data_IF_664161663883
#
_entry.id   IF_664161663883
#
_cell.length_a   1.000
_cell.length_b   1.000
_cell.length_c   1.000
_cell.angle_alpha   90.00
_cell.angle_beta   90.00
_cell.angle_gamma   90.00
#
_symmetry.space_group_name_H-M   'P 1'
#
loop_
_entity.id
_entity.type
_entity.pdbx_description
1 polymer ?
#
# COMPACT_ATOMS: atom_id res chain seq x y z
N UNK A 1 7.17 -19.99 29.81
CA UNK A 1 6.60 -18.88 28.70
C UNK A 1 5.71 -19.87 27.74
N UNK A 2 4.59 -20.05 27.53
CA UNK A 2 3.42 -20.66 26.21
C UNK A 2 2.74 -19.17 26.11
N UNK A 3 3.33 -19.64 24.47
CA UNK A 3 2.69 -18.15 23.66
C UNK A 3 1.67 -19.11 22.70
N UNK A 4 0.64 -17.94 22.36
CA UNK A 4 -0.59 -18.40 21.86
C UNK A 4 -0.40 -17.52 19.99
N UNK A 5 -0.47 -18.58 19.45
CA UNK A 5 -0.69 -18.50 17.73
C UNK A 5 -1.82 -18.93 17.32
N UNK A 6 -2.30 -18.16 15.98
CA UNK A 6 -3.02 -18.38 14.99
C UNK A 6 -2.03 -18.78 14.26
N UNK A 7 -2.36 -20.03 13.39
CA UNK A 7 -1.58 -20.17 11.98
C UNK A 7 -2.76 -20.28 11.16
N UNK A 8 -2.46 -19.67 10.05
CA UNK A 8 -3.44 -19.97 8.82
C UNK A 8 -2.77 -20.16 7.37
N UNK A 9 -3.40 -20.34 6.23
CA UNK A 9 -3.25 -20.95 5.28
C UNK A 9 -2.80 -19.49 4.07
N UNK A 10 -2.51 -18.95 2.82
CA UNK A 10 -2.89 -18.39 2.01
C UNK A 10 -3.04 -19.17 0.79
N UNK A 11 -2.87 -20.71 0.87
CA UNK A 11 -3.46 -21.08 -0.44
C UNK A 11 -5.18 -20.36 -0.54
N UNK A 12 -5.74 -20.64 -1.77
CA UNK A 12 -6.96 -20.10 -2.18
C UNK A 12 -8.16 -20.66 -1.53
N UNK A 13 -7.83 -21.64 -1.53
CA UNK A 13 -9.34 -22.56 -0.86
C UNK A 13 -9.19 -22.25 0.84
N UNK A 14 -8.17 -21.60 0.98
CA UNK A 14 -8.19 -20.93 2.66
C UNK A 14 -9.47 -19.92 2.93
N UNK A 15 -9.50 -19.04 2.18
CA UNK A 15 -10.56 -18.15 1.95
C UNK A 15 -9.63 -16.54 2.58
N UNK A 16 -8.47 -16.99 2.70
CA UNK A 16 -7.91 -15.92 3.20
C UNK A 16 -7.29 -15.18 2.05
N UNK A 17 -7.25 -13.32 1.76
CA UNK A 17 -6.79 -13.12 1.15
C UNK A 17 -5.77 -11.66 1.68
N UNK A 18 -5.14 -11.52 0.93
CA UNK A 18 -4.42 -10.44 0.92
C UNK A 18 -4.92 -9.26 0.02
N UNK A 19 -5.55 -8.14 0.75
CA UNK A 19 -5.86 -6.86 -0.15
C UNK A 19 -4.73 -5.65 0.14
N UNK A 20 -4.89 -4.70 -0.99
CA UNK A 20 -3.74 -3.86 -0.78
C UNK A 20 -4.26 -2.21 0.27
N UNK A 21 -2.99 -1.48 0.84
CA UNK A 21 -3.52 -0.21 1.55
C UNK A 21 -3.06 0.35 0.14
N UNK A 22 -3.66 1.26 -0.01
CA UNK A 22 -3.35 2.66 -0.68
C UNK A 22 -2.95 3.99 -0.45
N UNK A 23 -2.29 4.72 -0.76
CA UNK A 23 -1.73 5.88 -0.08
C UNK A 23 -2.17 6.97 -0.96
N UNK A 24 -2.26 7.98 -0.14
CA UNK A 24 -2.83 9.38 -0.50
C UNK A 24 -2.22 10.23 -0.17
N UNK A 25 -1.25 11.30 -0.93
CA UNK A 25 -0.28 12.00 -0.44
C UNK A 25 -0.78 13.26 -0.86
N UNK A 26 -1.35 14.19 0.25
CA UNK A 26 -1.46 15.62 0.09
C UNK A 26 -0.81 16.49 0.08
N UNK A 27 -0.73 17.33 -1.28
CA UNK A 27 0.59 18.62 -1.23
C UNK A 27 -0.02 19.80 -0.76
N UNK A 28 1.25 21.34 -0.64
CA UNK A 28 0.21 22.08 -0.64
C UNK A 28 -0.41 22.98 -1.79
N UNK A 29 0.19 22.57 -2.88
CA UNK A 29 -0.76 22.65 -4.33
C UNK A 29 -1.25 21.61 -5.38
N UNK A 30 -1.78 22.21 -6.10
CA UNK A 30 -2.24 20.64 -7.65
C UNK A 30 -1.32 21.12 -8.05
N UNK A 31 -0.20 21.70 -8.11
CA UNK A 31 1.03 21.84 -9.08
C UNK A 31 1.79 21.04 -8.73
N UNK A 32 2.35 21.66 -7.65
CA UNK A 32 3.07 19.83 -7.13
C UNK A 32 2.69 18.88 -6.73
N UNK A 33 1.30 18.33 -6.99
CA UNK A 33 0.93 16.77 -6.67
C UNK A 33 0.91 16.68 -8.08
N UNK A 34 0.63 17.14 -9.45
CA UNK A 34 1.12 17.11 -10.43
C UNK A 34 2.47 16.77 -10.94
N UNK A 35 3.62 17.72 -10.53
CA UNK A 35 4.72 17.61 -11.26
C UNK A 35 5.12 15.84 -10.11
N UNK A 36 4.99 15.98 -8.70
CA UNK A 36 5.42 15.09 -8.57
C UNK A 36 5.25 13.58 -8.86
N UNK A 37 3.30 13.54 -8.98
CA UNK A 37 2.69 12.51 -9.97
C UNK A 37 3.51 12.15 -11.49
N UNK A 38 3.92 12.84 -12.40
CA UNK A 38 4.38 12.73 -13.95
C UNK A 38 6.00 12.64 -13.19
N UNK A 39 6.63 12.56 -12.58
CA UNK A 39 8.15 12.29 -12.14
C UNK A 39 8.08 10.70 -12.01
N UNK A 40 7.00 10.63 -10.76
CA UNK A 40 7.04 8.81 -10.71
C UNK A 40 6.20 8.33 -12.03
N UNK A 41 5.32 8.67 -12.78
CA UNK A 41 4.97 7.78 -13.54
C UNK A 41 6.40 8.30 -14.72
N UNK A 42 7.14 9.00 -15.23
CA UNK A 42 8.27 8.92 -15.89
C UNK A 42 9.52 7.98 -15.79
N UNK A 43 9.37 7.83 -14.11
CA UNK A 43 10.32 6.42 -13.31
C UNK A 43 9.98 5.34 -13.53
N UNK A 44 8.40 4.86 -14.33
CA UNK A 44 8.35 3.80 -14.34
C UNK A 44 7.70 3.18 -15.60
N UNK A 45 7.08 2.23 -15.80
CA UNK A 45 6.70 2.04 -17.14
C UNK A 45 5.26 2.02 -17.48
N UNK A 46 4.72 2.24 -18.70
CA UNK A 46 3.32 2.31 -18.84
C UNK A 46 2.86 0.92 -18.79
N UNK A 47 1.78 0.34 -18.15
CA UNK A 47 1.35 -0.99 -17.86
C UNK A 47 0.55 -1.35 -19.40
N UNK A 48 1.20 -2.40 -19.52
CA UNK A 48 0.82 -3.26 -20.85
C UNK A 48 -0.53 -4.12 -20.64
N UNK A 49 -0.65 -4.00 -19.19
CA UNK A 49 -1.36 -5.55 -19.08
C UNK A 49 -2.42 -5.02 -17.68
N UNK A 50 -2.18 -5.63 -16.75
CA UNK A 50 -3.34 -5.34 -14.88
C UNK A 50 -1.43 -4.15 -14.61
N UNK A 51 -2.15 -2.90 -14.18
CA UNK A 51 -1.62 -2.42 -13.90
C UNK A 51 -0.80 -2.60 -12.05
N UNK A 52 -0.07 -2.68 -12.25
CA UNK A 52 0.96 -2.70 -11.29
C UNK A 52 0.72 -1.70 -10.07
N UNK A 53 0.77 -0.22 -10.46
CA UNK A 53 0.40 0.80 -9.69
C UNK A 53 -0.75 1.14 -10.68
N UNK A 54 -1.35 2.46 -9.81
CA UNK A 54 -2.48 3.81 -10.46
C UNK A 54 -2.30 5.02 -9.96
N UNK A 55 -1.61 5.87 -10.76
CA UNK A 55 -1.93 7.42 -10.05
C UNK A 55 -2.68 7.60 -10.90
N UNK A 56 -3.36 8.73 -9.80
CA UNK A 56 -4.73 9.49 -9.79
C UNK A 56 -4.43 10.53 -9.34
N UNK A 57 -4.19 11.86 -9.75
CA UNK A 57 -4.08 13.32 -9.51
C UNK A 57 -4.25 14.39 -10.15
N UNK A 58 -4.62 15.43 -9.92
CA UNK A 58 -5.21 16.44 -10.66
C UNK A 58 -4.76 17.20 -12.05
N UNK A 59 -5.32 16.71 -12.96
CA UNK A 59 -5.64 16.52 -14.37
C UNK A 59 -5.41 15.05 -14.97
N UNK A 60 -5.51 14.43 -14.26
CA UNK A 60 -5.75 12.69 -14.68
C UNK A 60 -6.64 11.58 -13.54
N UNK A 61 -7.26 11.89 -13.03
CA UNK A 61 -8.33 11.87 -12.04
C UNK A 61 -8.63 10.33 -12.06
N UNK A 62 -9.01 10.00 -13.65
CA UNK A 62 -9.26 8.85 -13.58
C UNK A 62 -7.54 7.43 -13.95
N UNK A 63 -6.95 8.14 -13.88
CA UNK A 63 -5.41 7.48 -13.06
C UNK A 63 -4.55 7.18 -14.54
N UNK A 64 -3.32 7.01 -13.92
CA UNK A 64 -2.42 6.66 -14.93
C UNK A 64 -2.26 4.90 -14.36
N UNK A 65 -2.24 3.85 -15.53
CA UNK A 65 -1.82 2.38 -15.17
C UNK A 65 -0.56 2.17 -15.44
N UNK A 66 0.40 1.91 -14.63
CA UNK A 66 1.74 1.61 -14.14
C UNK A 66 2.27 0.42 -14.07
N UNK A 67 3.53 0.10 -14.64
CA UNK A 67 4.39 -1.30 -13.86
C UNK A 67 5.62 -0.80 -13.60
N UNK A 68 6.32 -1.51 -12.53
CA UNK A 68 7.36 -1.12 -12.05
C UNK A 68 8.31 -2.42 -12.04
N UNK A 69 8.82 -2.72 -13.46
CA UNK A 69 9.30 -3.63 -13.47
C UNK A 69 10.89 -3.26 -12.85
N UNK A 70 11.69 -4.74 -13.17
CA UNK A 70 13.31 -4.73 -12.38
C UNK A 70 12.97 -4.42 -10.88
N UNK A 71 12.40 -4.87 -10.28
CA UNK A 71 12.81 -4.71 -8.68
C UNK A 71 12.71 -5.51 -8.80
N UNK A 72 13.60 -5.61 -7.28
CA UNK A 72 14.77 -6.65 -6.49
C UNK A 72 13.62 -6.76 -5.02
N UNK A 73 13.14 -6.24 -5.11
CA UNK A 73 11.57 -6.28 -3.63
C UNK A 73 10.80 -5.87 -3.97
N UNK A 74 9.30 -6.15 -2.80
CA UNK A 74 8.50 -5.79 -3.38
C UNK A 74 8.26 -4.99 -3.93
N UNK A 75 6.51 -4.35 -4.65
CA UNK A 75 5.92 -4.02 -5.11
C UNK A 75 5.87 -2.28 -4.23
N UNK A 76 5.15 -2.89 -3.12
CA UNK A 76 5.27 -1.94 -2.34
C UNK A 76 6.44 -1.31 -1.19
N UNK A 77 7.58 -1.99 -1.09
CA UNK A 77 8.92 -1.80 -1.18
C UNK A 77 9.55 -0.51 -1.69
N UNK A 78 9.43 -0.91 -3.00
CA UNK A 78 9.76 0.11 -3.82
C UNK A 78 9.38 0.99 -4.32
N UNK A 79 8.15 0.87 -3.88
CA UNK A 79 7.27 2.29 -4.20
C UNK A 79 7.80 3.45 -3.01
N UNK A 80 7.83 2.51 -1.77
CA UNK A 80 8.42 3.81 -0.91
C UNK A 80 9.83 3.78 -0.54
N UNK A 81 10.91 3.05 -1.09
CA UNK A 81 12.46 3.42 -0.86
C UNK A 81 12.56 4.66 -2.25
N UNK A 82 11.73 3.94 -3.49
CA UNK A 82 11.79 5.32 -4.76
C UNK A 82 11.39 6.41 -4.55
N UNK A 83 10.06 6.41 -3.62
CA UNK A 83 9.45 7.79 -3.90
C UNK A 83 9.06 7.93 -2.86
N UNK A 84 8.29 7.93 -1.87
CA UNK A 84 7.08 7.68 -1.05
C UNK A 84 8.14 8.54 0.62
N UNK A 85 8.94 7.87 0.60
CA UNK A 85 10.04 7.94 1.92
C UNK A 85 10.76 9.69 1.41
N UNK A 86 11.26 9.75 0.06
CA UNK A 86 11.86 11.01 -0.03
C UNK A 86 11.04 11.95 -0.06
N UNK A 87 9.24 12.32 0.14
CA UNK A 87 8.53 13.03 0.33
C UNK A 87 9.10 14.71 0.83
N UNK A 88 8.68 15.68 0.61
CA UNK A 88 8.93 16.87 1.50
C UNK A 88 8.30 16.78 2.90
N UNK A 89 8.67 17.33 3.54
CA UNK A 89 7.93 17.21 5.00
C UNK A 89 6.34 17.95 4.94
N UNK A 90 6.21 18.76 4.03
CA UNK A 90 4.84 19.00 4.06
C UNK A 90 3.74 19.11 3.28
N UNK A 91 3.94 17.82 2.96
CA UNK A 91 2.92 16.26 2.45
C UNK A 91 2.70 15.55 3.46
N UNK A 92 1.34 15.26 3.42
CA UNK A 92 0.76 14.17 4.35
C UNK A 92 0.68 13.47 3.57
N UNK A 93 0.97 12.32 4.28
CA UNK A 93 0.92 10.81 3.76
C UNK A 93 -0.41 9.92 4.70
N UNK A 94 -1.17 9.72 4.41
CA UNK A 94 -2.38 9.18 4.32
C UNK A 94 -2.91 7.55 4.07
N UNK A 95 -3.05 6.45 4.78
CA UNK A 95 -3.26 5.28 4.16
C UNK A 95 -4.62 4.89 4.17
N UNK A 96 -5.56 4.32 2.83
CA UNK A 96 -6.96 3.80 2.86
C UNK A 96 -6.83 2.85 1.93
N UNK A 97 -7.83 2.04 2.20
CA UNK A 97 -8.38 0.92 1.48
C UNK A 97 -9.92 1.37 0.82
N UNK A 98 -10.27 2.62 0.88
CA UNK A 98 -11.24 3.38 0.33
C UNK A 98 -11.14 3.97 -0.99
N UNK A 99 -10.95 3.50 -2.45
CA UNK A 99 -10.66 4.15 -3.41
C UNK A 99 -11.74 5.34 -4.10
N UNK A 100 -13.00 5.05 -3.52
CA UNK A 100 -14.03 6.38 -3.67
C UNK A 100 -14.10 7.15 -3.35
N UNK A 101 -12.96 7.41 -1.51
CA UNK A 101 -12.84 8.52 -1.04
C UNK A 101 -11.83 9.46 -1.75
N UNK A 102 -10.91 8.55 -2.10
CA UNK A 102 -9.63 9.30 -3.11
C UNK A 102 -10.06 10.15 -4.49
N UNK A 103 -11.13 9.06 -5.19
CA UNK A 103 -11.51 9.68 -5.97
C UNK A 103 -12.68 10.90 -5.90
N UNK A 104 -13.36 11.26 -4.48
CA UNK A 104 -14.23 11.96 -4.22
C UNK A 104 -13.26 13.10 -4.21
N UNK A 105 -12.45 13.03 -3.42
CA UNK A 105 -11.14 13.88 -3.10
C UNK A 105 -10.29 14.70 -4.52
N UNK A 106 -10.35 13.79 -4.94
CA UNK A 106 -9.69 14.42 -6.80
C UNK A 106 -10.82 15.29 -7.55
N UNK A 107 -12.20 15.36 -7.53
CA UNK A 107 -12.96 15.59 -8.04
C UNK A 107 -13.17 16.97 -7.42
N UNK A 108 -13.52 16.95 -6.23
CA UNK A 108 -13.24 18.26 -5.62
C UNK A 108 -12.01 19.33 -5.79
N UNK A 109 -11.24 18.66 -6.66
CA UNK A 109 -10.21 19.97 -6.92
C UNK A 109 -9.00 19.75 -5.47
N UNK A 110 -9.15 18.80 -4.58
CA UNK A 110 -7.46 18.91 -3.88
C UNK A 110 -6.34 18.14 -4.49
N UNK A 111 -5.80 18.72 -3.69
CA UNK A 111 -4.03 18.80 -4.35
C UNK A 111 -3.20 16.95 -3.76
N UNK A 112 -4.05 16.34 -4.02
CA UNK A 112 -3.65 14.87 -3.89
C UNK A 112 -3.42 14.18 -4.81
N UNK A 113 -2.60 13.08 -4.81
CA UNK A 113 -1.84 12.13 -5.36
C UNK A 113 -2.48 10.57 -4.60
N UNK A 114 -3.22 10.32 -5.84
CA UNK A 114 -3.44 8.87 -4.80
C UNK A 114 -2.79 7.55 -5.49
N UNK A 115 -2.32 6.66 -4.78
CA UNK A 115 -0.89 5.81 -5.19
C UNK A 115 -1.89 4.57 -5.05
N UNK A 116 -2.73 4.01 -6.02
CA UNK A 116 -3.30 2.64 -5.76
C UNK A 116 -2.12 1.51 -5.92
N UNK A 117 -1.83 0.35 -5.35
CA UNK A 117 -1.05 -0.47 -5.43
C UNK A 117 -1.76 -1.92 -5.68
N UNK A 118 -1.13 -3.03 -6.10
CA UNK A 118 -1.89 -4.06 -6.34
C UNK A 118 -1.59 -4.53 -5.25
N UNK A 119 -2.00 -5.66 -4.93
CA UNK A 119 -1.93 -6.29 -3.51
C UNK A 119 -0.84 -7.37 -3.58
N UNK A 120 -0.10 -7.01 -2.46
CA UNK A 120 1.60 -8.03 -2.18
C UNK A 120 0.75 -9.74 -2.68
N UNK A 121 1.91 -10.09 -3.41
CA UNK A 121 1.16 -11.09 -3.61
C UNK A 121 2.00 -12.39 -2.32
N UNK A 122 1.27 -13.67 -1.94
CA UNK A 122 1.86 -14.57 -1.34
C UNK A 122 3.66 -15.27 -1.36
N UNK A 123 3.86 -15.01 -2.54
CA UNK A 123 5.20 -14.95 -2.98
C UNK A 123 6.20 -14.11 -2.58
N UNK A 124 5.46 -12.55 -2.93
CA UNK A 124 6.35 -11.57 -2.61
C UNK A 124 6.68 -11.51 -0.97
N UNK A 125 5.30 -12.05 -0.17
CA UNK A 125 5.26 -12.07 1.31
C UNK A 125 6.35 -12.82 1.86
N UNK A 126 6.41 -14.15 1.18
CA UNK A 126 7.23 -15.36 1.30
C UNK A 126 9.15 -14.87 1.40
N UNK A 127 9.15 -14.05 0.24
CA UNK A 127 10.36 -13.34 -0.14
C UNK A 127 10.72 -12.49 0.20
N UNK A 128 10.15 -11.78 0.85
CA UNK A 128 10.59 -10.65 1.89
C UNK A 128 11.13 -11.38 3.09
N UNK A 129 10.63 -12.12 3.82
CA UNK A 129 10.73 -12.82 5.10
C UNK A 129 11.96 -13.59 4.96
N UNK A 130 11.92 -14.38 4.02
CA UNK A 130 12.94 -15.18 3.96
C UNK A 130 14.20 -14.58 3.87
N UNK A 131 14.25 -13.04 2.82
CA UNK A 131 15.38 -12.67 2.79
C UNK A 131 15.63 -11.78 4.26
N UNK A 132 14.93 -11.86 4.92
CA UNK A 132 15.20 -11.06 6.80
C UNK A 132 14.59 -9.46 6.56
N UNK A 133 13.70 -9.12 5.50
CA UNK A 133 13.70 -8.00 5.30
C UNK A 133 12.03 -8.02 5.60
N UNK A 134 11.33 -6.31 6.13
CA UNK A 134 10.40 -6.25 6.12
C UNK A 134 9.54 -5.24 5.61
N UNK A 135 8.58 -5.71 5.78
CA UNK A 135 7.42 -4.17 4.15
C UNK A 135 7.24 -3.09 4.92
N UNK A 136 7.19 -2.00 4.82
CA UNK A 136 6.55 -0.59 5.06
C UNK A 136 5.71 -0.80 5.46
N UNK A 137 5.16 -0.03 6.54
CA UNK A 137 3.88 0.24 7.57
C UNK A 137 2.81 0.25 6.19
N UNK A 138 2.01 -0.23 6.85
CA UNK A 138 0.18 -0.61 6.31
C UNK A 138 0.18 -1.24 4.00
N UNK A 139 1.29 -2.05 4.53
CA UNK A 139 1.63 -3.13 3.09
C UNK A 139 0.94 -3.67 2.66
N UNK A 140 -0.25 -4.60 4.30
CA UNK A 140 -0.96 -5.67 3.64
C UNK A 140 -2.10 -5.98 4.86
N UNK A 141 -2.99 -5.99 3.97
CA UNK A 141 -4.10 -6.17 5.20
C UNK A 141 -4.99 -7.45 4.84
N UNK A 142 -4.83 -8.60 5.71
CA UNK A 142 -5.58 -10.02 5.74
C UNK A 142 -7.00 -9.89 6.08
N UNK A 143 -7.79 -10.33 4.94
CA UNK A 143 -9.26 -10.72 5.33
C UNK A 143 -9.38 -12.07 5.15
N UNK A 144 -10.06 -12.24 6.09
CA UNK A 144 -11.30 -11.84 7.08
C UNK A 144 -10.39 -11.81 8.06
N UNK A 145 -10.66 -10.82 9.23
CA UNK A 145 -10.06 -10.48 10.20
C UNK A 145 -10.41 -11.37 11.23
N UNK A 146 -9.35 -12.09 12.38
CA UNK A 146 -10.12 -12.65 13.25
C UNK A 146 -10.70 -11.56 14.17
N UNK A 147 -11.82 -12.37 14.94
CA UNK A 147 -12.73 -11.28 16.17
C UNK A 147 -11.80 -11.39 17.42
N UNK A 148 -11.38 -10.16 17.61
CA UNK A 148 -10.80 -9.57 19.04
C UNK A 148 -11.43 -10.09 20.27
N UNK A 149 -10.74 -10.63 20.95
CA UNK A 149 -11.18 -11.75 22.13
C UNK A 149 -11.55 -12.59 22.29
N UNK A 150 -11.73 -13.23 21.08
CA UNK A 150 -11.81 -15.20 21.01
C UNK A 150 -10.98 -15.63 22.05
N UNK A 151 -9.63 -14.79 22.11
CA UNK A 151 -8.82 -15.94 23.19
C UNK A 151 -8.19 -14.71 23.99
N UNK A 152 -8.54 -15.02 25.13
CA UNK A 152 -7.97 -13.78 26.15
C UNK A 152 -6.66 -14.81 27.30
N UNK A 153 -5.22 -14.20 27.30
CA UNK A 153 -4.60 -14.45 28.43
C UNK A 153 -4.86 -13.46 29.31
N UNK A 154 -4.95 -14.03 30.57
CA UNK A 154 -5.03 -13.46 31.79
C UNK A 154 -3.29 -13.25 32.66
N UNK A 155 -2.61 -12.02 32.24
CA UNK A 155 -1.09 -12.21 33.24
C UNK A 155 -1.50 -11.85 34.57
N UNK A 156 -0.72 -12.66 35.25
CA UNK A 156 -0.69 -12.58 36.82
C UNK A 156 0.51 -11.70 37.21
N UNK A 157 0.90 -10.76 37.49
CA UNK A 157 2.07 -9.61 37.15
C UNK A 157 2.52 -9.96 39.27
N UNK A 158 3.62 -10.65 39.35
CA UNK A 158 3.62 -11.02 40.82
C UNK A 158 4.19 -9.73 40.99
N UNK A 159 4.10 -8.78 41.97
CA UNK A 159 4.48 -7.78 43.02
C UNK A 159 5.91 -8.02 43.63
#
# INVERSE_FOLDING_TARGET
>A
KSNLAVVGSLAPSSGLRITPYHRALTFPSAERARAWALGVAEALSPSAGAAEVTLCFPGAEDGIALSCPRRTESLVATMHHRFIDKLPADVKLEYTRDLAEHSARLKRGAPVVAVHLRAVTSEELFATVEAGSTFPPKSTYFYPKLWSGMVMRLFQFDR
#
